data_IF_857127204322
#
_entry.id   IF_857127204322
#
_cell.length_a   1.000
_cell.length_b   1.000
_cell.length_c   1.000
_cell.angle_alpha   90.00
_cell.angle_beta   90.00
_cell.angle_gamma   90.00
#
_symmetry.space_group_name_H-M   'P 1'
#
loop_
_entity.id
_entity.type
_entity.pdbx_description
1 polymer ?
#
# COMPACT_ATOMS: atom_id res chain seq x y z
N UNK A 1 17.39 7.57 -30.69
CA UNK A 1 18.46 8.33 -29.47
C UNK A 1 17.56 9.23 -28.28
N UNK A 2 16.26 10.26 -28.56
CA UNK A 2 15.51 10.69 -27.33
C UNK A 2 15.34 9.38 -26.61
N UNK A 3 14.50 8.40 -26.89
CA UNK A 3 13.77 7.37 -26.30
C UNK A 3 14.82 6.83 -24.93
N UNK A 4 16.03 6.35 -25.94
CA UNK A 4 16.83 5.41 -24.53
C UNK A 4 17.58 6.98 -23.38
N UNK A 5 17.66 7.90 -23.88
CA UNK A 5 18.05 8.80 -23.01
C UNK A 5 16.90 9.14 -21.51
N UNK A 6 15.57 9.18 -21.70
CA UNK A 6 14.47 9.45 -20.98
C UNK A 6 14.40 8.18 -19.90
N UNK A 7 14.71 6.95 -20.38
CA UNK A 7 14.73 5.88 -19.76
C UNK A 7 15.46 5.95 -18.67
N UNK A 8 16.94 6.36 -18.53
CA UNK A 8 18.10 6.09 -17.94
C UNK A 8 17.78 7.59 -17.01
N UNK A 9 17.38 8.91 -17.03
CA UNK A 9 16.57 9.73 -16.37
C UNK A 9 16.06 9.26 -15.22
N UNK A 10 15.06 8.35 -15.74
CA UNK A 10 14.00 7.54 -14.93
C UNK A 10 15.07 6.64 -13.92
N UNK A 11 15.51 5.92 -14.58
CA UNK A 11 16.01 4.85 -13.43
C UNK A 11 16.95 5.57 -12.86
N UNK A 12 17.70 6.91 -12.97
CA UNK A 12 18.38 7.14 -11.79
C UNK A 12 17.83 8.17 -10.79
N UNK A 13 16.51 8.71 -11.46
CA UNK A 13 15.96 9.34 -10.50
C UNK A 13 15.38 8.43 -9.21
N UNK A 14 14.72 7.50 -9.71
CA UNK A 14 13.95 6.30 -9.03
C UNK A 14 14.91 5.90 -7.85
N UNK A 15 16.05 5.21 -8.63
CA UNK A 15 17.29 4.81 -8.04
C UNK A 15 17.48 5.61 -6.50
N UNK A 16 17.76 6.78 -6.87
CA UNK A 16 18.10 7.70 -5.56
C UNK A 16 16.97 8.49 -4.72
N UNK A 17 15.73 7.93 -5.21
CA UNK A 17 14.72 8.37 -4.06
C UNK A 17 14.52 6.89 -3.59
N UNK A 18 15.00 5.62 -3.66
CA UNK A 18 14.49 4.71 -3.19
C UNK A 18 15.55 4.49 -1.86
N UNK A 19 16.75 4.71 -1.72
CA UNK A 19 17.66 5.28 -1.13
C UNK A 19 17.47 6.55 0.19
N UNK A 20 16.88 7.50 -0.20
CA UNK A 20 16.78 8.39 0.87
C UNK A 20 15.42 8.13 1.33
N UNK A 21 15.84 7.98 2.56
CA UNK A 21 14.94 8.08 3.97
C UNK A 21 13.69 7.21 4.24
N UNK A 22 13.36 5.99 3.88
CA UNK A 22 12.32 5.31 4.27
C UNK A 22 12.98 4.36 5.62
N UNK A 23 12.55 4.46 6.47
CA UNK A 23 12.73 3.30 7.96
C UNK A 23 12.70 2.03 7.10
N UNK A 24 12.99 1.01 6.95
CA UNK A 24 12.80 0.04 6.52
C UNK A 24 12.38 -0.86 7.81
N UNK A 25 11.30 -1.74 7.51
CA UNK A 25 10.37 -2.70 8.40
C UNK A 25 11.53 -4.06 7.95
N UNK A 26 11.82 -4.77 9.17
CA UNK A 26 12.59 -5.83 9.19
C UNK A 26 11.63 -6.61 9.70
N UNK A 27 10.70 -7.85 8.41
CA UNK A 27 9.85 -8.79 8.61
C UNK A 27 10.12 -10.11 7.96
N UNK A 28 9.04 -11.07 8.00
CA UNK A 28 9.05 -12.93 7.59
C UNK A 28 8.12 -12.09 6.40
N UNK A 29 6.83 -11.10 6.93
CA UNK A 29 6.27 -10.55 5.93
C UNK A 29 6.30 -9.28 5.60
N UNK A 30 5.63 -8.72 4.67
CA UNK A 30 5.52 -7.49 4.51
C UNK A 30 4.59 -6.83 3.55
N UNK A 31 3.68 -6.07 3.90
CA UNK A 31 2.32 -5.63 3.38
C UNK A 31 2.31 -4.53 2.91
N UNK A 32 2.50 -4.40 1.34
CA UNK A 32 2.35 -3.11 0.43
C UNK A 32 0.87 -2.43 0.46
N UNK A 33 0.48 -1.55 0.93
CA UNK A 33 -1.11 -0.89 1.02
C UNK A 33 -1.66 -0.84 -0.55
N UNK A 34 -0.62 -0.62 -0.96
CA UNK A 34 -1.29 0.24 -2.41
C UNK A 34 0.08 -0.49 -3.82
N UNK A 35 -0.71 -0.69 -4.61
CA UNK A 35 0.28 -0.69 -5.70
C UNK A 35 -0.44 -0.12 -7.15
N UNK A 36 0.14 0.19 -7.96
CA UNK A 36 -0.68 0.43 -9.64
C UNK A 36 -0.05 0.03 -10.87
N UNK A 37 -0.68 -0.23 -11.97
CA UNK A 37 0.28 -0.98 -13.30
C UNK A 37 -0.77 -0.35 -14.21
N UNK A 38 -1.00 1.18 -13.74
CA UNK A 38 -1.74 2.09 -14.86
C UNK A 38 -0.53 2.51 -15.85
N UNK A 39 -0.53 2.89 -16.80
CA UNK A 39 0.10 3.41 -17.57
C UNK A 39 0.66 5.12 -17.54
N UNK A 40 -0.02 5.73 -16.69
CA UNK A 40 0.60 7.13 -16.26
C UNK A 40 1.17 6.85 -15.12
N UNK A 41 1.33 6.13 -13.90
CA UNK A 41 1.31 5.66 -12.64
C UNK A 41 2.29 4.57 -12.42
N UNK A 42 3.16 4.14 -12.30
CA UNK A 42 3.34 2.71 -12.18
C UNK A 42 4.84 2.69 -10.99
N UNK A 43 4.24 1.45 -10.40
CA UNK A 43 4.41 0.65 -9.40
C UNK A 43 5.90 0.05 -9.12
N UNK A 44 6.98 0.50 -8.32
CA UNK A 44 8.43 -0.11 -8.39
C UNK A 44 8.44 -0.72 -6.94
N UNK A 45 9.10 -2.08 -6.66
CA UNK A 45 8.73 -3.01 -5.58
C UNK A 45 10.76 -2.55 -5.63
N UNK A 46 11.06 -2.71 -4.36
CA UNK A 46 12.44 -2.82 -3.54
C UNK A 46 12.37 -4.13 -2.51
N UNK A 47 13.26 -4.76 -2.60
CA UNK A 47 13.06 -6.10 -1.80
C UNK A 47 14.68 -6.07 -1.32
N UNK A 48 15.48 -6.44 -0.38
CA UNK A 48 16.45 -6.46 0.26
C UNK A 48 16.38 -7.74 1.20
N UNK A 49 17.15 -8.81 1.18
CA UNK A 49 17.27 -9.67 2.11
C UNK A 49 18.92 -9.32 2.93
N UNK A 50 18.89 -8.84 4.14
CA UNK A 50 19.78 -8.28 5.11
C UNK A 50 20.33 -9.79 5.89
N UNK A 51 19.65 -10.75 5.79
CA UNK A 51 20.10 -12.00 6.70
C UNK A 51 21.47 -12.64 6.25
N UNK A 52 22.64 -13.04 6.84
CA UNK A 52 23.42 -13.89 6.47
C UNK A 52 22.95 -15.54 6.63
N UNK A 53 21.88 -16.01 6.83
CA UNK A 53 21.07 -17.18 6.77
C UNK A 53 19.70 -17.32 6.93
N UNK A 54 19.39 -18.21 5.64
CA UNK A 54 19.75 -18.84 4.77
C UNK A 54 20.70 -18.07 3.54
N UNK A 55 21.12 -18.39 2.95
CA UNK A 55 22.21 -17.76 1.74
C UNK A 55 20.88 -17.36 0.89
N UNK A 56 19.89 -18.30 0.85
CA UNK A 56 18.91 -17.52 -0.33
C UNK A 56 17.10 -17.66 0.42
N UNK A 57 15.95 -16.75 0.69
CA UNK A 57 15.16 -16.56 0.78
C UNK A 57 14.40 -17.12 0.04
N UNK A 58 13.68 -17.96 0.28
CA UNK A 58 11.95 -18.32 -0.95
C UNK A 58 11.14 -17.22 -0.58
N UNK A 59 10.90 -16.51 -1.76
CA UNK A 59 9.94 -15.67 -1.39
C UNK A 59 8.49 -16.10 -2.35
N UNK A 60 7.03 -15.66 -1.08
CA UNK A 60 5.61 -16.06 -1.68
C UNK A 60 5.43 -14.18 -1.82
N UNK A 61 5.15 -13.82 -3.20
CA UNK A 61 4.45 -12.87 -3.47
C UNK A 61 2.62 -12.86 -3.67
N UNK A 62 2.00 -12.53 -2.75
CA UNK A 62 0.37 -12.10 -3.79
C UNK A 62 -0.01 -11.18 -3.59
N UNK A 63 -0.63 -10.57 -5.10
CA UNK A 63 -1.21 -9.36 -5.57
C UNK A 63 -2.38 -9.44 -5.26
N UNK A 64 -3.12 -8.64 -4.20
CA UNK A 64 -4.73 -8.50 -4.34
C UNK A 64 -5.16 -7.36 -4.99
N UNK A 65 -6.21 -7.45 -6.29
CA UNK A 65 -6.14 -6.65 -6.98
C UNK A 65 -7.96 -6.72 -7.73
N UNK A 66 -8.35 -5.43 -7.77
CA UNK A 66 -9.47 -5.19 -8.31
C UNK A 66 -10.81 -5.31 -6.98
N UNK A 67 -11.99 -4.83 -7.24
CA UNK A 67 -12.85 -4.81 -6.28
C UNK A 67 -13.67 -6.44 -6.34
N UNK A 68 -13.74 -7.47 -7.15
CA UNK A 68 -14.07 -8.47 -6.47
C UNK A 68 -13.00 -9.40 -5.42
N UNK A 69 -11.44 -8.89 -5.26
CA UNK A 69 -10.26 -8.91 -4.01
C UNK A 69 -10.07 -10.32 -5.05
N UNK A 70 -9.67 -10.09 -6.47
CA UNK A 70 -9.00 -11.63 -7.39
C UNK A 70 -7.87 -11.14 -6.59
N UNK A 71 -7.40 -12.25 -6.15
CA UNK A 71 -5.49 -12.56 -6.59
C UNK A 71 -4.81 -12.81 -6.96
N UNK A 72 -3.46 -13.23 -7.30
CA UNK A 72 -2.46 -13.33 -8.11
C UNK A 72 -1.10 -13.93 -7.24
N UNK A 73 -0.69 -15.40 -6.95
CA UNK A 73 0.26 -16.02 -6.76
C UNK A 73 1.69 -16.04 -7.31
N UNK A 74 2.46 -15.52 -6.53
CA UNK A 74 3.50 -16.52 -7.07
C UNK A 74 5.27 -16.69 -6.41
N UNK A 75 6.16 -17.16 -6.34
CA UNK A 75 7.07 -17.13 -6.17
C UNK A 75 8.63 -16.73 -6.44
N UNK A 76 9.52 -16.18 -5.83
CA UNK A 76 10.32 -15.60 -6.11
C UNK A 76 11.76 -16.33 -5.19
N UNK A 77 12.67 -15.42 -5.02
CA UNK A 77 13.98 -16.15 -4.21
C UNK A 77 14.70 -14.17 -4.35
N UNK A 78 15.50 -14.32 -3.16
CA UNK A 78 16.14 -12.82 -2.48
C UNK A 78 17.18 -14.09 -2.05
N UNK A 79 18.63 -14.16 -2.73
CA UNK A 79 20.02 -14.12 -2.35
C UNK A 79 20.04 -13.06 -1.12
N UNK A 80 21.54 -13.69 -0.02
CA UNK A 80 21.90 -12.98 1.22
C UNK A 80 22.48 -11.42 0.73
N UNK A 81 22.75 -10.82 1.40
CA UNK A 81 22.95 -9.48 0.89
C UNK A 81 22.83 -9.06 -0.38
N UNK A 82 21.31 -8.99 -0.93
CA UNK A 82 21.38 -8.72 -1.82
C UNK A 82 19.81 -7.61 -1.81
N UNK A 83 19.63 -7.77 -3.07
CA UNK A 83 18.67 -5.91 -3.41
C UNK A 83 17.97 -6.45 -4.71
N UNK A 84 16.86 -6.68 -5.08
CA UNK A 84 16.08 -6.80 -6.06
C UNK A 84 14.94 -6.03 -6.25
N UNK A 85 15.05 -4.67 -7.24
CA UNK A 85 14.11 -3.74 -7.84
C UNK A 85 13.43 -4.11 -8.95
N UNK A 86 12.75 -3.60 -9.00
CA UNK A 86 11.69 -4.24 -10.58
C UNK A 86 10.58 -3.35 -10.34
N UNK A 87 9.59 -2.93 -11.77
CA UNK A 87 8.54 -2.41 -11.25
C UNK A 87 7.57 -3.63 -11.34
N UNK A 88 6.45 -3.29 -10.30
CA UNK A 88 5.35 -4.42 -10.20
C UNK A 88 4.65 -4.61 -11.70
N UNK A 89 4.52 -4.24 -12.71
CA UNK A 89 4.21 -4.45 -14.40
C UNK A 89 4.87 -5.26 -14.89
N UNK A 90 4.43 -6.39 -15.77
CA UNK A 90 5.72 -6.82 -16.16
C UNK A 90 5.86 -5.95 -17.33
N UNK A 91 7.19 -6.11 -18.21
CA UNK A 91 7.50 -5.54 -19.23
C UNK A 91 6.18 -5.55 -20.36
N UNK A 92 5.60 -6.67 -20.78
CA UNK A 92 4.54 -7.37 -21.70
C UNK A 92 3.02 -6.39 -21.17
N UNK A 93 3.00 -5.88 -19.82
CA UNK A 93 2.28 -5.10 -19.53
C UNK A 93 2.58 -3.55 -19.56
N UNK A 94 4.02 -3.22 -19.95
CA UNK A 94 3.95 -1.54 -19.61
C UNK A 94 4.90 -1.67 -18.52
N UNK A 95 5.41 -2.18 -18.12
CA UNK A 95 6.70 -2.32 -16.69
C UNK A 95 7.79 -2.20 -17.75
N UNK A 96 8.71 -1.24 -16.34
CA UNK A 96 9.77 -0.91 -16.68
C UNK A 96 11.24 -2.45 -16.77
N UNK A 97 10.54 -3.17 -16.49
CA UNK A 97 11.75 -4.10 -15.95
C UNK A 97 12.36 -4.22 -14.42
N UNK A 98 13.64 -4.90 -14.94
CA UNK A 98 14.47 -4.50 -13.20
C UNK A 98 14.70 -2.97 -13.63
N UNK A 99 15.02 -2.86 -12.43
CA UNK A 99 15.62 -0.99 -11.98
C UNK A 99 17.03 -1.14 -11.82
N UNK A 100 17.78 -2.22 -10.91
CA UNK A 100 18.93 -2.13 -10.72
C UNK A 100 19.56 -3.66 -10.95
N UNK A 101 20.69 -3.19 -12.24
CA UNK A 101 22.18 -3.49 -12.16
C UNK A 101 22.09 -5.68 -12.83
N UNK A 102 22.90 -6.39 -12.87
CA UNK A 102 23.19 -7.20 -12.99
C UNK A 102 23.18 -8.59 -12.09
N UNK A 103 21.79 -8.56 -11.42
CA UNK A 103 21.75 -9.33 -10.55
C UNK A 103 20.71 -10.37 -11.01
N UNK A 104 21.36 -11.50 -10.34
CA UNK A 104 20.70 -12.65 -10.85
C UNK A 104 19.20 -12.88 -10.02
N UNK A 105 19.06 -12.68 -9.38
CA UNK A 105 17.54 -13.14 -8.19
C UNK A 105 16.50 -12.56 -9.73
N UNK A 106 15.26 -13.41 -9.75
CA UNK A 106 14.49 -13.28 -10.80
C UNK A 106 13.17 -12.59 -10.03
N UNK A 107 12.65 -11.37 -11.01
CA UNK A 107 11.69 -10.79 -10.25
C UNK A 107 10.40 -11.46 -10.46
N UNK A 108 9.16 -11.03 -9.77
CA UNK A 108 8.20 -11.79 -9.82
C UNK A 108 7.02 -10.46 -9.79
N UNK A 109 6.99 -10.30 -11.59
CA UNK A 109 6.06 -9.47 -12.35
C UNK A 109 4.72 -9.77 -12.42
N UNK A 110 3.66 -8.64 -11.66
CA UNK A 110 2.11 -8.90 -11.76
C UNK A 110 2.04 -8.77 -13.56
N UNK A 111 0.93 -9.74 -14.26
CA UNK A 111 0.84 -9.86 -15.48
C UNK A 111 -0.20 -8.73 -16.13
N UNK A 112 -1.35 -8.30 -15.54
CA UNK A 112 -2.01 -7.10 -16.02
C UNK A 112 -1.71 -5.49 -15.62
N UNK A 113 -2.02 -5.37 -17.17
CA UNK A 113 -2.73 -3.72 -17.05
C UNK A 113 -3.35 -2.82 -16.39
N UNK A 114 -3.07 -1.85 -15.80
CA UNK A 114 -4.43 -0.82 -15.85
C UNK A 114 -4.57 -1.62 -14.46
N UNK A 115 -4.17 -1.86 -13.36
CA UNK A 115 -4.56 -2.82 -12.19
C UNK A 115 -4.37 -1.66 -10.79
N UNK A 116 -5.21 -1.89 -9.72
CA UNK A 116 -4.98 -1.50 -8.58
C UNK A 116 -4.79 -2.20 -7.40
N UNK A 117 -4.30 -2.15 -6.83
CA UNK A 117 -4.46 -3.05 -5.45
C UNK A 117 -3.08 -2.99 -4.69
N UNK A 118 -3.42 -4.45 -3.38
CA UNK A 118 -2.06 -4.65 -2.38
C UNK A 118 -1.02 -5.65 -2.36
N UNK A 119 -0.11 -5.61 -1.90
CA UNK A 119 0.96 -6.49 -2.41
C UNK A 119 1.31 -7.38 -0.59
N UNK A 120 0.80 -7.95 -1.00
CA UNK A 120 2.12 -8.97 0.45
C UNK A 120 3.46 -9.83 -0.33
N UNK A 121 4.94 -9.71 0.43
CA UNK A 121 5.69 -10.47 -0.30
C UNK A 121 6.40 -10.99 1.45
N UNK A 122 5.99 -12.51 1.53
CA UNK A 122 6.46 -13.12 2.60
C UNK A 122 7.62 -14.11 2.26
N UNK A 123 8.58 -14.26 3.38
CA UNK A 123 9.91 -15.19 3.24
C UNK A 123 8.93 -16.81 3.37
N UNK A 124 9.45 -17.54 2.59
CA UNK A 124 8.58 -19.20 2.98
C UNK A 124 10.13 -19.74 3.75
N UNK A 125 10.94 -19.54 4.20
CA UNK A 125 12.33 -19.75 5.06
C UNK A 125 11.97 -19.46 6.49
N UNK A 126 11.63 -20.59 7.13
CA UNK A 126 10.87 -20.60 8.58
C UNK A 126 12.19 -20.18 9.39
N UNK A 127 13.48 -20.21 8.98
CA UNK A 127 14.55 -19.86 10.13
C UNK A 127 15.59 -18.56 10.21
N UNK A 128 14.72 -17.74 9.20
CA UNK A 128 15.78 -16.26 9.26
C UNK A 128 14.92 -15.32 10.25
N UNK A 129 15.56 -14.68 10.76
CA UNK A 129 14.78 -13.57 11.93
C UNK A 129 15.12 -12.71 10.85
N UNK A 130 13.69 -11.87 10.94
CA UNK A 130 13.40 -10.54 10.44
C UNK A 130 14.44 -9.70 9.27
N UNK A 131 15.01 -10.50 8.19
CA UNK A 131 16.01 -10.04 7.48
C UNK A 131 15.09 -9.55 6.18
N UNK A 132 13.85 -9.72 5.61
CA UNK A 132 13.15 -9.00 4.73
C UNK A 132 13.01 -7.67 4.81
N UNK A 133 13.57 -7.14 3.92
CA UNK A 133 13.15 -5.48 4.28
C UNK A 133 12.58 -4.87 2.83
N UNK A 134 11.78 -3.78 2.81
CA UNK A 134 10.90 -3.92 1.38
C UNK A 134 10.87 -2.09 1.65
N UNK A 135 10.37 -1.81 0.24
CA UNK A 135 10.02 -0.24 -0.35
C UNK A 135 9.33 -0.59 -1.49
N UNK A 136 8.15 0.83 -1.79
CA UNK A 136 7.36 0.65 -2.92
C UNK A 136 7.69 2.27 -3.33
N UNK A 137 8.13 2.31 -4.24
CA UNK A 137 7.72 4.34 -5.13
C UNK A 137 6.88 3.87 -5.81
N UNK A 138 5.79 4.89 -6.19
CA UNK A 138 4.88 4.94 -7.57
C UNK A 138 5.38 6.23 -8.23
N UNK A 139 6.14 6.01 -9.60
CA UNK A 139 6.19 6.76 -10.32
C UNK A 139 5.63 7.39 -11.51
N UNK A 140 5.29 7.95 -11.63
CA UNK A 140 4.69 8.76 -12.43
C UNK A 140 6.03 9.18 -13.61
N UNK A 141 5.83 8.69 -14.52
CA UNK A 141 7.14 9.08 -15.52
C UNK A 141 6.27 10.56 -16.44
N UNK A 142 5.34 10.98 -16.45
CA UNK A 142 5.04 12.21 -17.50
C UNK A 142 4.98 13.54 -16.54
N UNK A 143 4.77 13.55 -15.42
CA UNK A 143 4.89 14.50 -14.27
C UNK A 143 6.40 14.25 -13.47
N UNK A 144 6.78 13.11 -13.48
CA UNK A 144 8.30 13.25 -12.59
C UNK A 144 7.96 12.90 -11.21
N UNK A 145 6.54 12.82 -10.86
CA UNK A 145 6.64 12.62 -9.37
C UNK A 145 6.81 11.23 -8.83
N UNK A 146 7.61 11.30 -7.91
CA UNK A 146 7.91 9.75 -7.30
C UNK A 146 7.37 9.86 -5.63
N UNK A 147 6.23 8.90 -5.49
CA UNK A 147 5.84 8.78 -3.79
C UNK A 147 6.92 7.52 -3.60
N UNK A 148 7.74 7.23 -2.61
CA UNK A 148 7.84 5.86 -1.85
C UNK A 148 7.23 5.89 -0.35
N UNK A 149 7.26 4.21 0.29
CA UNK A 149 6.64 3.97 1.67
C UNK A 149 7.56 2.58 1.43
N UNK A 150 7.44 2.42 2.94
CA UNK A 150 8.12 1.10 3.73
C UNK A 150 7.33 0.03 3.36
N UNK A 151 7.27 -1.25 3.37
CA UNK A 151 6.51 -2.33 3.34
C UNK A 151 6.30 -2.40 4.80
N UNK A 152 4.75 -2.57 5.18
CA UNK A 152 4.49 -2.65 6.86
C UNK A 152 4.75 -4.34 7.60
N UNK A 153 5.53 -4.24 8.18
CA UNK A 153 5.91 -5.95 9.00
C UNK A 153 3.98 -6.06 9.37
N UNK A 154 4.28 -7.77 9.55
CA UNK A 154 3.30 -8.31 10.05
C UNK A 154 3.36 -7.92 11.66
N UNK A 155 4.16 -7.48 12.10
CA UNK A 155 4.45 -7.36 13.95
C UNK A 155 4.45 -8.37 14.57
N UNK A 156 4.71 -9.85 13.69
CA UNK A 156 4.97 -10.80 14.87
C UNK A 156 6.18 -11.97 13.90
N UNK A 157 7.35 -11.32 14.62
CA UNK A 157 8.48 -12.19 14.12
C UNK A 157 8.90 -13.56 14.46
N UNK A 158 8.04 -14.03 14.56
CA UNK A 158 7.73 -15.93 14.80
C UNK A 158 6.61 -16.43 14.32
N UNK A 159 5.56 -16.09 13.91
CA UNK A 159 4.23 -16.85 13.80
C UNK A 159 3.81 -16.89 12.22
N UNK A 160 4.74 -15.87 11.59
CA UNK A 160 3.75 -15.45 10.61
C UNK A 160 3.67 -15.84 9.38
N UNK A 161 4.12 -17.56 9.02
CA UNK A 161 4.29 -18.03 7.95
C UNK A 161 3.58 -18.92 8.08
N UNK A 162 2.35 -19.59 8.55
CA UNK A 162 1.55 -20.64 8.56
C UNK A 162 1.30 -21.01 7.27
N UNK A 163 1.65 -22.28 7.11
CA UNK A 163 1.35 -22.91 5.66
C UNK A 163 2.06 -23.20 4.55
N UNK A 164 1.79 -23.12 3.32
CA UNK A 164 2.20 -23.14 1.92
C UNK A 164 2.39 -21.98 1.69
N UNK A 165 1.40 -21.44 1.96
CA UNK A 165 0.77 -19.95 1.02
C UNK A 165 0.55 -18.42 1.97
N UNK A 166 1.75 -18.88 3.36
CA UNK A 166 2.39 -17.86 4.09
C UNK A 166 1.88 -16.12 4.09
N UNK A 167 0.44 -15.49 4.54
CA UNK A 167 0.27 -14.34 4.05
C UNK A 167 0.83 -13.35 5.10
N UNK A 168 1.08 -13.95 6.76
CA UNK A 168 1.16 -13.34 7.48
C UNK A 168 -0.09 -13.02 8.39
N UNK A 169 0.19 -12.48 9.82
CA UNK A 169 -0.76 -12.01 10.55
C UNK A 169 -0.58 -10.59 10.78
N UNK A 170 -1.67 -10.06 10.47
CA UNK A 170 -1.36 -8.16 10.72
C UNK A 170 -2.75 -8.05 11.81
N UNK A 171 -3.36 -8.89 12.51
CA UNK A 171 -4.36 -8.86 13.33
C UNK A 171 -4.20 -7.38 14.40
N UNK A 172 -2.17 -8.02 14.93
CA UNK A 172 -2.20 -7.05 15.80
C UNK A 172 -1.96 -5.08 15.53
N UNK A 173 -1.82 -4.90 14.16
CA UNK A 173 -1.74 -3.51 13.85
C UNK A 173 -2.67 -3.16 13.10
N UNK A 174 -3.83 -3.55 12.92
CA UNK A 174 -5.62 -3.38 12.32
C UNK A 174 -5.87 -2.20 13.09
N UNK A 175 -6.66 -1.27 12.84
CA UNK A 175 -7.51 -1.00 13.59
C UNK A 175 -8.76 -0.38 12.85
N UNK A 176 -9.88 -0.04 13.76
CA UNK A 176 -11.17 -0.03 13.95
C UNK A 176 -11.44 1.48 13.40
N UNK A 177 -10.55 2.48 14.04
CA UNK A 177 -11.15 3.60 14.10
C UNK A 177 -10.26 4.63 13.50
N UNK A 178 -10.98 5.94 12.95
CA UNK A 178 -9.45 6.50 12.19
C UNK A 178 -10.45 8.21 12.29
N UNK A 179 -9.24 9.05 13.05
CA UNK A 179 -9.09 10.00 12.46
C UNK A 179 -9.05 10.53 11.60
N UNK A 180 -9.05 11.06 10.93
CA UNK A 180 -9.04 11.10 9.40
C UNK A 180 -9.14 12.69 9.11
N UNK A 181 -8.00 13.33 9.35
CA UNK A 181 -7.39 14.79 8.78
C UNK A 181 -7.44 14.63 7.24
N UNK A 182 -8.40 16.12 6.94
CA UNK A 182 -8.84 16.21 5.37
C UNK A 182 -8.45 18.11 5.45
N UNK A 183 -7.12 18.02 4.92
CA UNK A 183 -6.76 19.16 4.03
C UNK A 183 -7.41 20.14 3.52
N UNK A 184 -7.81 21.10 3.32
CA UNK A 184 -8.58 22.02 2.19
C UNK A 184 -8.04 21.75 0.79
N UNK A 185 -9.10 21.53 -0.36
CA UNK A 185 -8.86 20.65 -1.59
C UNK A 185 -8.51 21.71 -2.33
N UNK A 186 -8.84 23.25 -2.01
CA UNK A 186 -8.00 23.70 -3.24
C UNK A 186 -6.48 23.96 -2.75
N UNK A 187 -5.83 23.44 -2.32
CA UNK A 187 -4.77 23.32 -1.89
C UNK A 187 -4.39 21.50 -1.77
N UNK A 188 -4.39 20.40 -1.45
CA UNK A 188 -3.97 19.50 -1.14
C UNK A 188 -5.28 18.64 -1.18
N UNK A 189 -5.02 17.65 -2.64
CA UNK A 189 -5.65 16.32 -2.89
C UNK A 189 -5.18 15.31 -1.90
N UNK A 190 -6.42 14.83 -1.56
CA UNK A 190 -6.05 14.14 -0.76
C UNK A 190 -7.13 12.49 -0.89
N UNK A 191 -5.81 11.38 -0.97
CA UNK A 191 -6.46 9.82 -1.25
C UNK A 191 -6.19 9.02 -0.55
N UNK A 192 -7.03 8.37 0.48
CA UNK A 192 -6.87 7.28 1.14
C UNK A 192 -6.96 5.77 0.51
N UNK A 193 -5.79 4.73 1.25
CA UNK A 193 -5.74 3.93 0.73
C UNK A 193 -6.43 2.62 1.73
N UNK A 194 -7.59 1.66 1.78
CA UNK A 194 -7.99 1.07 3.01
C UNK A 194 -7.46 -0.39 2.39
N UNK A 195 -7.00 -1.33 2.89
CA UNK A 195 -6.90 -2.20 2.99
C UNK A 195 -7.63 -3.17 4.35
N UNK A 196 -7.79 -4.10 3.99
CA UNK A 196 -9.02 -5.05 5.26
C UNK A 196 -8.16 -6.52 5.25
N UNK A 197 -7.61 -6.32 6.33
CA UNK A 197 -6.39 -7.49 6.87
C UNK A 197 -6.72 -8.12 8.26
N UNK A 198 -5.96 -9.29 8.52
CA UNK A 198 -6.23 -9.70 9.71
C UNK A 198 -4.97 -10.84 9.65
N UNK A 199 -5.40 -12.04 10.32
CA UNK A 199 -5.12 -13.05 10.28
C UNK A 199 -4.88 -13.85 9.45
N UNK A 200 -4.16 -13.55 8.20
CA UNK A 200 -4.38 -14.32 6.80
C UNK A 200 -3.97 -15.34 6.40
N UNK A 201 -2.59 -16.17 7.19
CA UNK A 201 -2.18 -16.97 7.15
C UNK A 201 -3.41 -18.19 7.78
N UNK A 202 -4.35 -17.56 8.89
CA UNK A 202 -5.41 -18.79 9.59
C UNK A 202 -6.44 -19.15 7.99
N UNK A 203 -6.88 -18.06 7.25
CA UNK A 203 -7.75 -18.83 6.34
C UNK A 203 -7.05 -19.26 5.33
N UNK A 204 -5.83 -18.82 4.92
CA UNK A 204 -5.13 -19.79 3.82
C UNK A 204 -4.80 -21.28 4.40
N UNK A 205 -4.39 -21.24 5.36
CA UNK A 205 -4.21 -22.66 5.71
C UNK A 205 -5.34 -23.47 5.85
N UNK A 206 -6.30 -23.03 5.50
CA UNK A 206 -7.69 -23.86 5.13
C UNK A 206 -8.22 -23.79 3.40
N UNK A 207 -7.08 -23.26 2.60
CA UNK A 207 -7.26 -23.17 1.07
C UNK A 207 -8.65 -22.60 0.82
N UNK A 208 -8.76 -21.33 1.71
CA UNK A 208 -9.10 -20.03 1.18
C UNK A 208 -8.07 -18.94 0.72
N UNK A 209 -8.64 -18.28 -0.19
CA UNK A 209 -8.67 -17.01 -0.44
C UNK A 209 -9.05 -15.72 0.67
N UNK A 210 -7.76 -14.88 1.42
CA UNK A 210 -8.62 -13.57 1.75
C UNK A 210 -9.10 -12.59 1.20
N UNK A 211 -10.43 -12.65 1.41
CA UNK A 211 -11.60 -11.66 1.32
C UNK A 211 -12.19 -11.01 2.35
N UNK A 212 -11.22 -9.94 2.91
CA UNK A 212 -11.80 -9.09 4.14
C UNK A 212 -12.77 -8.38 3.63
N UNK A 213 -13.58 -7.88 4.24
CA UNK A 213 -14.72 -7.26 3.89
C UNK A 213 -14.95 -6.41 5.32
N UNK A 214 -15.80 -5.05 5.32
CA UNK A 214 -16.34 -4.53 6.02
C UNK A 214 -17.38 -3.25 5.49
N UNK A 215 -17.23 -2.30 6.63
CA UNK A 215 -17.89 -1.05 6.24
C UNK A 215 -17.57 0.14 7.22
N UNK A 216 -16.84 1.35 5.96
CA UNK A 216 -17.12 2.60 7.34
C UNK A 216 -17.97 3.12 7.73
N UNK A 217 -17.78 3.85 8.80
CA UNK A 217 -19.32 4.34 9.05
C UNK A 217 -18.77 5.78 9.80
N UNK A 218 -19.15 7.12 9.29
CA UNK A 218 -18.63 8.54 10.46
C UNK A 218 -19.59 8.94 11.40
N UNK A 219 -20.53 8.44 11.66
CA UNK A 219 -21.88 8.24 12.59
C UNK A 219 -21.75 9.19 13.04
N UNK A 220 -21.64 10.34 12.07
CA UNK A 220 -22.28 11.87 12.40
C UNK A 220 -21.06 12.93 12.62
N UNK A 221 -19.91 12.29 12.85
CA UNK A 221 -18.62 12.30 13.53
C UNK A 221 -17.62 13.39 12.94
N UNK A 222 -18.44 14.66 12.38
CA UNK A 222 -17.35 15.45 10.82
C UNK A 222 -17.67 16.73 10.92
N UNK A 223 -16.10 17.66 11.13
CA UNK A 223 -15.84 19.12 12.32
C UNK A 223 -15.36 19.80 10.84
N UNK A 224 -15.42 20.65 10.50
CA UNK A 224 -14.82 21.92 9.65
C UNK A 224 -13.23 22.20 10.24
N UNK A 225 -12.45 23.30 10.00
CA UNK A 225 -11.81 23.75 10.41
C UNK A 225 -11.72 25.26 11.50
N UNK A 226 -13.32 25.34 11.66
CA UNK A 226 -13.87 26.50 12.28
C UNK A 226 -14.53 25.57 13.67
N UNK A 227 -13.76 23.70 13.64
CA UNK A 227 -15.03 23.00 14.75
C UNK A 227 -16.00 23.11 15.07
N UNK A 228 -17.20 23.61 13.83
CA UNK A 228 -18.00 22.99 13.78
C UNK A 228 -18.61 21.94 13.51
N UNK A 229 -19.48 21.03 13.85
CA UNK A 229 -20.32 19.96 13.68
C UNK A 229 -20.86 19.56 12.50
N UNK A 230 -21.08 18.79 11.88
CA UNK A 230 -22.14 18.62 10.95
C UNK A 230 -22.61 17.22 11.20
N UNK A 231 -23.84 16.86 11.34
CA UNK A 231 -24.39 15.92 11.81
C UNK A 231 -24.76 15.02 9.86
N UNK A 232 -25.12 13.72 10.22
CA UNK A 232 -25.02 12.82 8.82
C UNK A 232 -24.44 11.41 9.12
N UNK A 233 -24.81 10.74 8.86
CA UNK A 233 -24.24 9.41 8.51
C UNK A 233 -24.16 8.84 7.07
N UNK A 234 -22.15 8.62 6.85
CA UNK A 234 -21.75 7.76 5.58
C UNK A 234 -21.49 6.41 5.91
N UNK A 235 -22.11 5.67 4.96
CA UNK A 235 -21.90 4.08 4.97
C UNK A 235 -21.01 3.76 4.00
N UNK A 236 -19.30 3.42 4.03
CA UNK A 236 -18.91 3.42 2.45
C UNK A 236 -18.28 1.65 2.98
N UNK A 237 -18.99 0.75 1.87
CA UNK A 237 -18.44 -0.36 1.93
C UNK A 237 -17.49 -0.89 1.38
N UNK A 238 -16.50 -1.57 2.10
CA UNK A 238 -15.05 -1.92 1.84
C UNK A 238 -14.81 -3.70 1.01
N UNK A 239 -14.74 -3.84 0.03
CA UNK A 239 -13.87 -5.48 0.13
C UNK A 239 -12.72 -5.29 0.10
N UNK A 240 -11.90 -5.79 0.37
CA UNK A 240 -10.28 -6.19 0.15
C UNK A 240 -9.88 -4.83 0.47
N UNK A 241 -10.08 -4.42 -0.18
CA UNK A 241 -9.29 -2.83 -0.64
C UNK A 241 -10.16 -1.78 -0.84
N UNK A 242 -10.27 -0.67 -0.58
CA UNK A 242 -10.36 0.72 -1.70
C UNK A 242 -9.40 1.87 -1.52
N UNK A 243 -9.51 2.47 -2.60
CA UNK A 243 -9.39 4.08 -2.79
C UNK A 243 -10.14 4.87 -2.07
N UNK A 244 -9.79 5.68 -1.36
CA UNK A 244 -11.33 6.58 -0.79
C UNK A 244 -10.65 8.09 -0.88
N UNK A 245 -11.79 8.80 -1.15
CA UNK A 245 -11.44 10.06 -0.70
C UNK A 245 -12.17 10.97 -0.15
N UNK A 246 -12.27 12.26 0.29
CA UNK A 246 -12.63 12.50 1.73
C UNK A 246 -13.94 12.86 1.42
N UNK A 247 -14.85 12.74 0.75
CA UNK A 247 -15.75 13.19 -0.05
C UNK A 247 -17.10 11.29 0.10
N UNK A 248 -16.71 10.54 0.36
CA UNK A 248 -16.56 9.21 0.18
C UNK A 248 -16.95 9.03 2.31
N UNK A 249 -16.68 10.05 2.89
CA UNK A 249 -16.80 9.79 4.51
C UNK A 249 -17.74 10.93 4.33
N UNK A 250 -18.60 11.57 3.47
CA UNK A 250 -19.00 13.03 4.09
C UNK A 250 -20.27 12.70 3.00
N UNK A 251 -21.57 13.32 3.44
CA UNK A 251 -22.56 13.96 2.62
C UNK A 251 -22.25 14.79 1.88
N UNK A 252 -23.30 15.66 0.94
CA UNK A 252 -23.33 16.84 0.30
C UNK A 252 -23.11 17.77 0.86
N UNK A 253 -24.12 18.36 2.22
CA UNK A 253 -23.54 19.28 3.15
C UNK A 253 -22.39 18.86 3.44
N UNK A 254 -21.82 18.04 4.33
CA UNK A 254 -20.89 17.27 4.85
C UNK A 254 -19.41 18.15 3.94
N UNK A 255 -20.07 17.08 2.80
CA UNK A 255 -18.58 17.39 1.72
C UNK A 255 -18.31 18.97 1.41
N UNK A 256 -19.41 19.57 1.25
CA UNK A 256 -19.21 20.91 1.26
C UNK A 256 -18.86 22.06 2.33
N UNK A 257 -18.85 21.42 3.21
CA UNK A 257 -18.35 22.48 4.73
C UNK A 257 -17.07 21.95 4.63
N UNK A 258 -16.17 20.95 4.29
CA UNK A 258 -15.35 19.89 5.13
C UNK A 258 -14.23 20.14 3.57
N UNK A 259 -14.77 20.30 2.48
CA UNK A 259 -13.93 20.02 1.15
C UNK A 259 -13.00 21.29 0.55
N UNK A 260 -13.48 22.46 0.80
CA UNK A 260 -12.84 23.59 1.21
C UNK A 260 -11.73 24.59 1.68
N UNK A 261 -12.58 24.24 3.11
CA UNK A 261 -11.55 24.29 4.40
C UNK A 261 -10.66 23.57 5.40
N UNK A 262 -10.71 22.51 4.48
CA UNK A 262 -10.85 21.11 5.09
C UNK A 262 -11.31 21.17 6.63
N UNK A 263 -11.03 19.50 7.68
CA UNK A 263 -11.34 19.73 8.92
C UNK A 263 -10.90 17.62 9.39
N UNK A 264 -11.55 17.41 9.94
CA UNK A 264 -11.65 16.41 10.58
C UNK A 264 -12.91 15.09 10.73
N UNK A 265 -13.02 14.14 10.32
CA UNK A 265 -14.09 12.95 9.83
C UNK A 265 -13.43 11.93 10.80
N UNK A 266 -14.33 11.56 12.31
CA UNK A 266 -13.84 10.58 12.86
C UNK A 266 -14.83 9.47 11.89
N UNK A 267 -14.20 8.21 11.76
CA UNK A 267 -14.96 7.01 11.40
C UNK A 267 -14.51 5.59 11.93
N UNK A 268 -15.65 4.84 12.19
CA UNK A 268 -15.33 3.99 12.39
C UNK A 268 -15.17 2.64 11.27
N UNK A 269 -14.70 1.41 11.57
CA UNK A 269 -14.71 0.55 10.36
C UNK A 269 -15.32 -0.73 11.02
N UNK A 270 -16.36 -1.61 10.35
CA UNK A 270 -17.09 -2.56 11.06
C UNK A 270 -16.85 -3.75 10.49
N UNK A 271 -16.11 -4.58 10.39
CA UNK A 271 -15.43 -5.70 9.65
C UNK A 271 -16.79 -6.45 9.70
N UNK A 272 -17.00 -7.44 8.23
CA UNK A 272 -18.08 -8.50 8.22
C UNK A 272 -17.27 -9.38 8.10
N UNK A 273 -17.65 -10.14 9.03
CA UNK A 273 -16.32 -11.64 9.31
C UNK A 273 -16.99 -12.75 8.01
N UNK A 274 -15.27 -12.93 7.25
CA UNK A 274 -15.77 -14.23 6.62
C UNK A 274 -15.34 -15.49 7.21
N UNK A 275 -14.93 -15.37 8.51
CA UNK A 275 -14.61 -16.70 9.47
C UNK A 275 -14.82 -16.25 10.85
N UNK A 276 -16.00 -16.40 11.58
CA UNK A 276 -16.02 -16.22 12.77
C UNK A 276 -15.32 -16.39 13.44
N UNK A 277 -14.77 -15.40 14.62
CA UNK A 277 -13.52 -14.51 15.20
C UNK A 277 -12.18 -14.81 14.86
N UNK A 278 -12.01 -14.34 13.56
CA UNK A 278 -10.56 -13.86 13.23
C UNK A 278 -10.48 -12.29 13.55
N UNK A 279 -9.71 -11.66 14.25
CA UNK A 279 -9.37 -10.38 14.39
C UNK A 279 -8.82 -9.87 13.00
N UNK A 280 -9.93 -9.37 12.34
CA UNK A 280 -10.01 -8.72 11.03
C UNK A 280 -10.25 -6.51 11.43
N UNK A 281 -9.15 -6.39 10.39
CA UNK A 281 -9.78 -4.75 10.49
C UNK A 281 -9.06 -3.99 9.77
N UNK A 282 -8.45 -2.97 9.56
CA UNK A 282 -7.96 -1.91 8.33
C UNK A 282 -6.41 -1.84 8.65
N UNK A 283 -5.46 -1.70 7.45
CA UNK A 283 -4.95 -0.64 7.92
C UNK A 283 -5.07 0.34 6.52
N UNK A 284 -4.66 1.65 6.93
CA UNK A 284 -5.20 2.75 6.10
C UNK A 284 -4.18 3.41 5.58
N UNK A 285 -3.74 3.89 4.98
CA UNK A 285 -2.97 5.38 4.43
C UNK A 285 -3.53 6.01 3.64
N UNK A 286 -2.60 7.29 3.09
CA UNK A 286 -3.24 8.54 2.82
C UNK A 286 -1.92 8.53 2.20
N UNK A 287 -1.99 9.36 0.65
CA UNK A 287 -1.41 10.57 -0.18
C UNK A 287 -2.41 11.57 -0.03
N UNK A 288 -1.20 12.57 -0.16
CA UNK A 288 -1.44 13.81 -0.17
C UNK A 288 -1.08 14.62 -0.94
N UNK A 289 -1.22 15.37 -1.85
CA UNK A 289 -0.66 15.98 -3.18
C UNK A 289 -0.80 17.17 -2.94
N UNK A 290 0.32 18.06 -2.97
CA UNK A 290 0.14 20.02 -2.81
C UNK A 290 -0.35 20.05 -4.47
N UNK A 291 -1.38 20.56 -4.53
CA UNK A 291 -1.34 20.95 -5.82
C UNK A 291 -1.14 22.22 -6.01
N UNK A 292 -0.13 22.51 -7.22
CA UNK A 292 0.44 23.48 -7.69
C UNK A 292 -0.33 25.12 -7.24
N UNK A 293 -0.18 26.07 -7.37
CA UNK A 293 -0.44 27.50 -7.06
C UNK A 293 -0.56 27.48 -8.80
N UNK A 294 -1.93 28.06 -9.26
CA UNK A 294 -2.10 28.28 -10.73
C UNK A 294 -1.26 29.22 -11.47
N UNK A 295 -0.40 28.44 -12.12
CA UNK A 295 1.21 29.07 -12.78
C UNK A 295 2.71 28.86 -12.33
N UNK A 296 2.47 27.82 -11.27
CA UNK A 296 3.43 27.52 -10.78
C UNK A 296 4.05 26.44 -11.73
N UNK A 297 5.26 26.29 -11.84
CA UNK A 297 5.92 25.07 -12.28
C UNK A 297 6.36 24.16 -12.09
N UNK A 298 5.88 23.93 -10.92
CA UNK A 298 6.22 22.78 -9.80
C UNK A 298 5.38 21.77 -9.95
N UNK A 299 5.46 20.36 -10.16
CA UNK A 299 4.68 19.09 -9.66
C UNK A 299 4.91 19.13 -7.75
N UNK A 300 3.26 18.79 -7.47
CA UNK A 300 3.14 19.34 -6.25
C UNK A 300 4.02 17.77 -5.51
N UNK A 301 3.91 18.14 -4.16
CA UNK A 301 5.08 17.13 -3.77
C UNK A 301 3.96 16.45 -2.54
N UNK A 302 4.16 15.21 -2.82
CA UNK A 302 3.45 13.62 -2.20
C UNK A 302 3.91 13.54 -0.97
N UNK A 303 3.21 13.16 -0.17
CA UNK A 303 3.76 12.45 1.03
C UNK A 303 2.29 11.61 1.07
N UNK A 304 2.68 10.81 1.82
CA UNK A 304 2.37 8.61 2.30
C UNK A 304 2.53 8.84 3.97
N UNK A 305 1.47 9.03 4.57
CA UNK A 305 0.89 8.60 6.08
C UNK A 305 0.59 7.12 5.88
N UNK A 306 0.28 7.03 7.12
CA UNK A 306 -0.75 5.74 7.81
C UNK A 306 -1.64 5.98 8.92
N UNK A 307 -2.71 6.57 8.68
CA UNK A 307 -3.33 6.41 9.18
C UNK A 307 -4.01 5.66 10.52
N UNK A 308 -3.59 6.24 12.24
CA UNK A 308 -3.38 5.19 12.77
C UNK A 308 -4.86 5.36 14.01
N UNK A 309 -5.40 4.63 14.56
CA UNK A 309 -6.19 5.27 15.73
C UNK A 309 -5.37 6.24 16.41
N UNK A 310 -5.26 7.37 17.07
CA UNK A 310 -4.73 8.08 18.40
C UNK A 310 -4.03 7.54 19.36
N UNK A 311 -3.15 7.77 19.47
CA UNK A 311 -2.33 6.89 20.70
C UNK A 311 -3.19 7.43 21.91
#
# INVERSE_FOLDING_TARGET
MKKSFQKSLIAASVGAVMFAAVGTASANSLLFPFFTTNSGAQSVLSLSNTGTAPATQALHYVYNYGAACTHFDANGSLTANDVLSHSIASPAAGGFGKVVGSDTSVPVYFPLPNQTGFLIVSSKTVASVDALRGSMAIVDPTTGLVVSYAGIDNAKATSGINGANGEGDYSAIVDLNFPLTVLPAGIVSTTFFAVVVGDMGAVIGAGADWKGAGTFSNNGNIWNNDEAPFSGTVIKPVVCQATLVPTDFATGAQAAAVGPNGGLVKTTFTPTSLAPNLPTGVIMTKIQTVLPAVGAPFAGKQFLHREQAGL
#
